data_IF_103534252933
#
_entry.id   IF_103534252933
#
_cell.length_a   1.000
_cell.length_b   1.000
_cell.length_c   1.000
_cell.angle_alpha   90.00
_cell.angle_beta   90.00
_cell.angle_gamma   90.00
#
_symmetry.space_group_name_H-M   'P 1'
#
loop_
_entity.id
_entity.type
_entity.pdbx_description
1 polymer ?
#
# COMPACT_ATOMS: atom_id res chain seq x y z
N UNK A 1 10.90 -25.15 -3.80
CA UNK A 1 12.72 -24.96 -3.40
C UNK A 1 12.36 -24.77 -1.95
N UNK A 2 12.12 -25.31 -0.94
CA UNK A 2 12.02 -24.88 0.48
C UNK A 2 12.54 -25.26 1.48
N UNK A 3 13.30 -24.04 1.81
CA UNK A 3 14.17 -24.45 2.72
C UNK A 3 13.50 -24.09 3.90
N UNK A 4 13.42 -24.79 5.23
CA UNK A 4 12.75 -24.44 6.48
C UNK A 4 13.56 -23.67 7.17
N UNK A 5 13.43 -22.51 8.02
CA UNK A 5 13.90 -21.66 9.05
C UNK A 5 12.93 -22.06 10.23
N UNK A 6 13.59 -22.58 11.25
CA UNK A 6 12.92 -22.25 12.29
C UNK A 6 13.07 -21.12 13.36
N UNK A 7 11.54 -20.90 13.10
CA UNK A 7 11.75 -19.52 14.27
C UNK A 7 11.44 -19.79 15.20
N UNK A 8 11.13 -20.56 15.92
CA UNK A 8 11.17 -21.22 17.63
C UNK A 8 12.54 -20.24 17.96
N UNK A 9 13.72 -20.77 17.59
CA UNK A 9 14.71 -20.27 18.14
C UNK A 9 15.52 -19.24 17.07
N UNK A 10 14.59 -18.97 16.17
CA UNK A 10 15.92 -18.50 15.39
C UNK A 10 17.04 -19.16 14.13
N UNK A 11 16.94 -20.53 14.44
CA UNK A 11 18.07 -21.11 13.77
C UNK A 11 17.77 -21.72 12.29
N UNK A 12 18.52 -21.69 11.33
CA UNK A 12 18.48 -21.62 10.21
C UNK A 12 19.17 -23.16 9.75
N UNK A 13 18.45 -23.81 9.30
CA UNK A 13 18.92 -25.45 9.23
C UNK A 13 19.09 -25.33 7.57
N UNK A 14 20.18 -25.60 7.40
CA UNK A 14 20.22 -25.95 6.15
C UNK A 14 20.13 -27.29 6.14
N UNK A 15 19.61 -27.99 4.94
CA UNK A 15 19.59 -29.35 4.50
C UNK A 15 19.90 -29.32 2.99
N UNK A 16 19.41 -28.63 2.09
CA UNK A 16 19.81 -28.34 0.50
C UNK A 16 20.46 -27.54 -0.17
N UNK A 17 21.31 -26.25 0.81
CA UNK A 17 21.94 -25.25 0.39
C UNK A 17 23.49 -25.79 0.72
N UNK A 18 24.29 -27.13 -0.06
CA UNK A 18 25.66 -26.97 0.10
C UNK A 18 26.36 -25.67 0.07
N UNK A 19 26.36 -24.66 0.65
CA UNK A 19 27.39 -23.69 1.29
C UNK A 19 28.62 -24.16 1.40
N UNK A 20 29.11 -25.25 0.45
CA UNK A 20 30.74 -24.82 0.35
C UNK A 20 31.31 -23.42 -0.42
N UNK A 21 32.12 -23.73 0.56
CA UNK A 21 33.15 -22.37 0.25
C UNK A 21 33.59 -21.92 -1.31
N UNK A 22 32.70 -22.07 -1.97
CA UNK A 22 32.82 -21.48 -3.45
C UNK A 22 32.12 -20.10 -3.94
N UNK A 23 32.57 -19.06 -4.30
CA UNK A 23 32.22 -17.85 -4.41
C UNK A 23 30.83 -17.95 -5.39
N UNK A 24 30.07 -17.12 -5.17
CA UNK A 24 28.62 -16.87 -5.82
C UNK A 24 28.85 -17.52 -7.46
N UNK A 25 29.79 -16.42 -8.01
CA UNK A 25 30.48 -16.95 -9.50
C UNK A 25 30.46 -18.10 -9.46
N UNK A 26 30.97 -19.20 -9.05
CA UNK A 26 31.79 -20.46 -9.38
C UNK A 26 30.70 -21.45 -9.09
N UNK A 27 29.04 -21.01 -8.28
CA UNK A 27 28.14 -21.96 -8.37
C UNK A 27 27.91 -22.43 -9.76
N UNK A 28 27.80 -24.06 -9.61
CA UNK A 28 27.21 -24.78 -11.26
C UNK A 28 26.04 -24.47 -11.63
N UNK A 29 25.38 -24.26 -11.01
CA UNK A 29 23.73 -23.60 -10.97
C UNK A 29 23.93 -22.19 -10.86
N UNK A 30 23.69 -21.26 -11.93
CA UNK A 30 23.38 -19.96 -11.35
C UNK A 30 21.90 -19.92 -10.55
N UNK A 31 21.81 -18.71 -9.37
CA UNK A 31 20.73 -18.54 -8.57
C UNK A 31 20.11 -17.78 -9.49
N UNK A 32 18.46 -18.70 -9.87
CA UNK A 32 17.50 -17.87 -10.44
C UNK A 32 16.76 -16.88 -9.12
N UNK A 33 16.04 -15.51 -9.94
CA UNK A 33 15.52 -14.54 -9.16
C UNK A 33 15.64 -14.69 -7.60
N UNK A 34 15.31 -15.95 -6.85
CA UNK A 34 14.96 -16.02 -5.63
C UNK A 34 15.71 -16.76 -5.17
N UNK A 35 16.73 -17.20 -4.09
CA UNK A 35 17.43 -18.13 -3.53
C UNK A 35 16.70 -18.29 -2.19
N UNK A 36 15.92 -17.90 -1.29
CA UNK A 36 14.82 -18.16 -0.28
C UNK A 36 13.71 -16.85 0.02
N UNK A 37 12.46 -17.35 -0.03
CA UNK A 37 11.53 -15.94 0.48
C UNK A 37 10.83 -16.70 1.32
N UNK A 38 11.17 -16.23 2.24
CA UNK A 38 10.42 -16.52 3.69
C UNK A 38 9.52 -15.98 4.84
N UNK A 39 8.20 -16.30 4.71
CA UNK A 39 6.66 -15.28 5.53
C UNK A 39 7.23 -15.54 6.89
N UNK A 40 6.89 -14.62 7.35
CA UNK A 40 6.47 -14.53 9.21
C UNK A 40 5.47 -14.15 9.33
N UNK A 41 5.15 -13.95 10.66
CA UNK A 41 3.40 -13.96 11.26
C UNK A 41 2.76 -14.55 10.11
N UNK A 42 2.68 -15.66 9.66
CA UNK A 42 2.08 -16.18 8.74
C UNK A 42 1.71 -15.43 7.13
N UNK A 43 2.49 -14.56 6.95
CA UNK A 43 2.23 -14.37 5.46
C UNK A 43 2.81 -12.28 5.80
N UNK A 44 2.65 -11.55 7.23
CA UNK A 44 2.89 -10.45 7.14
C UNK A 44 3.97 -9.70 7.25
N UNK A 45 5.14 -10.14 7.26
CA UNK A 45 6.54 -10.22 6.81
C UNK A 45 7.29 -11.19 6.17
N UNK A 46 8.34 -10.78 5.25
CA UNK A 46 9.15 -11.40 4.88
C UNK A 46 10.63 -11.46 4.71
N UNK A 47 11.50 -12.79 4.47
CA UNK A 47 12.71 -12.63 4.25
C UNK A 47 12.52 -12.65 3.22
N UNK A 48 13.13 -11.78 1.85
CA UNK A 48 13.64 -12.12 0.78
C UNK A 48 15.28 -12.32 0.69
N UNK A 49 15.69 -13.46 -0.29
CA UNK A 49 17.02 -13.55 -0.73
C UNK A 49 17.11 -14.20 -1.79
N UNK A 50 17.62 -13.22 -2.59
CA UNK A 50 17.10 -12.80 -4.50
C UNK A 50 18.73 -12.67 -4.77
N UNK A 51 19.17 -12.80 -6.47
CA UNK A 51 20.30 -12.42 -6.96
C UNK A 51 19.77 -11.42 -7.79
N UNK A 52 19.58 -10.08 -7.11
CA UNK A 52 19.31 -8.85 -8.06
C UNK A 52 19.96 -7.90 -8.43
N UNK A 53 21.61 -8.40 -9.12
CA UNK A 53 22.30 -7.49 -9.78
C UNK A 53 22.65 -7.97 -11.14
N UNK A 54 22.00 -8.82 -11.33
CA UNK A 54 21.74 -9.41 -13.15
C UNK A 54 23.46 -10.09 -13.46
N UNK A 55 24.29 -9.93 -12.55
CA UNK A 55 25.45 -10.22 -12.45
C UNK A 55 25.82 -11.47 -12.06
N UNK A 56 24.97 -12.02 -11.15
CA UNK A 56 24.76 -13.34 -10.36
C UNK A 56 26.47 -13.18 -9.24
N UNK A 57 26.77 -12.04 -9.30
CA UNK A 57 27.77 -11.29 -8.04
C UNK A 57 27.33 -11.18 -6.74
N UNK A 58 26.36 -11.04 -6.29
CA UNK A 58 25.94 -10.47 -5.21
C UNK A 58 24.47 -10.89 -4.83
N UNK A 59 23.99 -11.23 -3.11
CA UNK A 59 22.87 -11.68 -3.12
C UNK A 59 21.90 -10.44 -2.04
N UNK A 60 21.49 -10.09 -2.22
CA UNK A 60 20.49 -9.21 -1.27
C UNK A 60 19.65 -9.81 -0.41
N UNK A 61 19.85 -9.64 0.76
CA UNK A 61 18.88 -10.24 2.25
C UNK A 61 18.07 -9.30 1.97
N UNK A 62 16.33 -9.06 2.25
CA UNK A 62 15.80 -8.24 2.67
C UNK A 62 14.85 -8.55 3.40
N UNK A 63 14.64 -7.84 4.58
CA UNK A 63 13.89 -7.98 5.33
C UNK A 63 12.16 -6.89 5.01
N UNK A 64 11.52 -7.86 4.18
CA UNK A 64 10.01 -6.60 3.28
C UNK A 64 8.43 -6.88 4.71
N UNK A 65 7.48 -6.61 4.13
CA UNK A 65 6.24 -6.95 5.07
C UNK A 65 5.37 -5.59 4.77
N UNK A 66 4.58 -5.30 6.18
CA UNK A 66 3.59 -4.52 5.80
C UNK A 66 4.14 -2.94 5.95
N UNK A 67 5.13 -2.67 5.43
CA UNK A 67 5.73 -1.31 6.03
C UNK A 67 6.46 -1.06 4.24
N UNK A 68 6.37 -0.22 3.89
CA UNK A 68 6.91 0.42 2.85
C UNK A 68 8.20 0.89 2.54
N UNK A 69 9.08 0.60 3.63
CA UNK A 69 10.47 1.16 3.60
C UNK A 69 10.83 -0.72 4.06
N UNK A 70 11.74 -0.77 2.96
CA UNK A 70 12.33 -2.74 3.86
C UNK A 70 13.09 -2.23 5.18
N UNK A 71 12.30 -2.98 6.14
CA UNK A 71 13.22 -3.12 7.57
C UNK A 71 14.52 -3.44 7.66
N UNK A 72 15.33 -3.97 6.71
CA UNK A 72 16.65 -4.40 6.64
C UNK A 72 16.69 -4.79 5.10
N UNK A 73 17.96 -4.11 4.26
CA UNK A 73 18.23 -4.40 3.24
C UNK A 73 19.90 -4.68 2.89
N UNK A 74 20.55 -5.49 2.82
CA UNK A 74 21.63 -5.60 3.02
C UNK A 74 22.25 -6.42 1.46
N UNK A 75 23.28 -5.90 0.83
CA UNK A 75 23.81 -6.70 -0.11
C UNK A 75 24.78 -7.63 0.21
N UNK A 76 25.45 -8.66 -0.47
CA UNK A 76 26.43 -9.94 0.40
C UNK A 76 26.92 -10.57 -0.71
N UNK A 77 28.12 -10.17 -0.85
CA UNK A 77 29.25 -10.55 -1.67
C UNK A 77 30.08 -12.01 -1.69
N UNK A 78 29.50 -12.59 -0.30
CA UNK A 78 30.19 -14.66 -0.24
C UNK A 78 29.34 -14.97 0.84
N UNK A 79 29.49 -16.00 0.55
CA UNK A 79 28.24 -17.02 1.60
C UNK A 79 28.92 -17.16 3.03
N UNK A 80 30.04 -16.43 3.12
CA UNK A 80 30.34 -16.59 5.19
C UNK A 80 29.40 -15.22 5.57
N UNK A 81 29.57 -14.07 4.43
CA UNK A 81 28.31 -12.90 4.93
C UNK A 81 27.36 -13.22 4.52
N UNK A 82 26.45 -13.88 4.06
CA UNK A 82 25.27 -14.54 4.03
C UNK A 82 24.75 -14.99 5.09
N UNK A 83 25.41 -15.74 5.88
CA UNK A 83 25.16 -16.15 7.31
C UNK A 83 24.90 -15.16 8.17
N UNK A 84 25.48 -14.48 8.58
CA UNK A 84 25.30 -13.15 9.60
C UNK A 84 24.17 -12.28 9.11
N UNK A 85 24.35 -11.82 7.82
CA UNK A 85 23.50 -11.09 7.26
C UNK A 85 21.91 -11.36 7.48
N UNK A 86 21.43 -13.05 7.14
CA UNK A 86 20.40 -13.83 7.66
C UNK A 86 19.96 -13.57 9.10
N UNK A 87 21.20 -14.18 10.14
CA UNK A 87 20.93 -14.22 11.30
C UNK A 87 20.43 -12.71 11.62
N UNK A 88 20.92 -11.51 11.14
CA UNK A 88 20.32 -10.12 11.10
C UNK A 88 19.53 -9.97 10.93
N UNK A 89 18.90 -10.54 9.65
CA UNK A 89 17.48 -10.34 9.07
C UNK A 89 16.51 -10.87 9.73
N UNK A 90 16.86 -12.18 10.36
CA UNK A 90 15.46 -12.99 11.35
C UNK A 90 15.67 -12.23 12.51
N UNK A 91 16.68 -11.65 13.39
CA UNK A 91 16.63 -10.71 14.35
C UNK A 91 15.56 -9.29 14.20
N UNK A 92 15.56 -8.82 13.30
CA UNK A 92 15.23 -7.24 12.98
C UNK A 92 13.40 -8.16 12.31
N UNK A 93 12.98 -9.11 11.73
CA UNK A 93 11.85 -9.49 11.93
C UNK A 93 11.73 -10.16 13.56
N UNK A 94 11.71 -10.44 13.86
CA UNK A 94 11.79 -10.68 15.55
C UNK A 94 11.37 -9.42 16.04
N UNK A 95 12.41 -8.69 16.21
CA UNK A 95 11.79 -7.05 16.43
C UNK A 95 10.60 -6.46 15.68
N UNK A 96 10.17 -6.87 14.94
CA UNK A 96 9.11 -5.92 14.45
C UNK A 96 7.72 -6.61 14.79
N UNK A 97 7.65 -7.99 15.17
CA UNK A 97 6.55 -8.84 15.43
C UNK A 97 5.56 -8.21 16.58
N UNK A 98 6.32 -7.61 17.56
CA UNK A 98 5.58 -7.04 18.48
C UNK A 98 5.29 -6.35 18.56
N UNK A 99 5.18 -5.24 17.02
CA UNK A 99 4.81 -4.30 16.83
C UNK A 99 3.39 -4.03 15.94
N UNK A 100 2.50 -3.17 16.43
CA UNK A 100 1.20 -3.71 15.97
C UNK A 100 1.07 -3.40 14.85
N UNK A 101 -0.29 -3.45 13.45
CA UNK A 101 -0.09 -3.11 12.89
C UNK A 101 0.08 -1.38 12.43
N UNK A 102 0.59 -0.61 11.16
CA UNK A 102 0.96 0.87 11.18
C UNK A 102 -0.36 1.40 11.40
N UNK A 103 -1.09 1.85 12.36
CA UNK A 103 -2.05 3.15 11.77
C UNK A 103 -1.91 4.28 10.79
N UNK A 104 -2.26 4.04 9.84
CA UNK A 104 -2.44 5.97 9.42
C UNK A 104 -2.42 6.76 10.26
N UNK A 105 -1.75 7.37 10.30
CA UNK A 105 -1.53 8.77 11.01
C UNK A 105 -1.76 9.57 10.25
N UNK A 106 -2.53 9.77 9.49
CA UNK A 106 -3.12 11.00 8.24
C UNK A 106 -4.29 10.39 7.45
N UNK A 107 -5.43 11.05 7.30
CA UNK A 107 -6.22 10.76 5.94
C UNK A 107 -6.52 12.25 5.41
N UNK A 108 -6.47 12.25 4.38
CA UNK A 108 -6.69 13.21 3.40
C UNK A 108 -8.11 13.51 2.58
N UNK A 109 -8.61 13.87 2.86
CA UNK A 109 -10.43 14.25 2.09
C UNK A 109 -10.48 15.31 1.34
N UNK A 110 -10.26 15.01 0.02
CA UNK A 110 -10.19 16.21 -1.00
C UNK A 110 -11.92 15.92 -1.89
N UNK A 111 -12.22 17.31 -2.22
CA UNK A 111 -13.19 17.03 -2.92
C UNK A 111 -12.80 16.83 -4.72
N UNK A 112 -13.79 16.25 -5.27
CA UNK A 112 -14.11 15.76 -6.48
C UNK A 112 -13.45 16.50 -7.31
N UNK A 113 -12.43 16.52 -8.00
CA UNK A 113 -12.37 17.72 -9.00
C UNK A 113 -13.30 17.54 -9.98
N UNK A 114 -14.10 18.61 -10.07
CA UNK A 114 -15.08 18.82 -12.05
C UNK A 114 -14.40 18.09 -12.93
N UNK A 115 -13.58 17.72 -13.41
CA UNK A 115 -13.08 17.45 -14.52
C UNK A 115 -13.43 15.67 -14.70
N UNK A 116 -13.48 15.18 -13.49
CA UNK A 116 -13.97 13.69 -12.86
C UNK A 116 -14.98 13.35 -13.41
N UNK A 117 -15.97 13.41 -14.45
CA UNK A 117 -17.17 13.61 -14.67
C UNK A 117 -17.13 11.81 -15.37
N UNK A 118 -18.14 11.47 -14.42
CA UNK A 118 -18.55 9.73 -15.12
C UNK A 118 -18.14 8.73 -13.64
N UNK A 119 -17.33 9.39 -12.71
CA UNK A 119 -16.37 8.68 -11.81
C UNK A 119 -17.10 8.20 -10.95
N UNK A 120 -16.82 6.91 -9.68
CA UNK A 120 -17.34 6.61 -8.52
C UNK A 120 -17.19 7.52 -7.84
N UNK A 121 -16.14 8.26 -8.22
CA UNK A 121 -15.31 9.30 -6.96
C UNK A 121 -16.31 10.41 -7.12
N UNK A 122 -16.87 11.04 -8.40
CA UNK A 122 -17.74 12.28 -8.51
C UNK A 122 -19.05 11.71 -7.39
N UNK A 123 -19.40 10.45 -7.94
CA UNK A 123 -20.67 9.92 -7.36
C UNK A 123 -20.69 10.19 -5.96
N UNK A 124 -19.57 10.11 -4.93
CA UNK A 124 -19.16 9.81 -4.06
C UNK A 124 -18.82 11.47 -2.92
N UNK A 125 -18.87 12.62 -4.19
CA UNK A 125 -18.57 13.63 -3.84
C UNK A 125 -17.08 14.28 -3.30
N UNK A 126 -16.19 13.18 -2.85
CA UNK A 126 -15.24 13.27 -2.44
C UNK A 126 -14.29 12.48 -2.42
N UNK A 127 -12.87 12.18 -2.26
CA UNK A 127 -11.92 11.36 -2.27
C UNK A 127 -10.81 11.35 -0.94
N UNK A 128 -10.85 9.78 -0.44
CA UNK A 128 -10.15 9.50 0.31
C UNK A 128 -8.95 8.96 0.26
N UNK A 129 -7.55 9.60 0.84
CA UNK A 129 -6.47 9.08 0.72
C UNK A 129 -5.72 8.76 2.14
N UNK A 130 -5.29 7.81 2.44
CA UNK A 130 -5.11 7.62 3.57
C UNK A 130 -3.48 7.37 3.65
N UNK A 131 -3.26 7.77 4.81
CA UNK A 131 -0.88 8.53 4.85
C UNK A 131 -0.40 7.54 5.94
N UNK A 132 0.40 6.79 5.68
CA UNK A 132 1.10 5.95 6.42
C UNK A 132 2.56 6.18 6.60
N UNK A 133 3.34 5.78 7.56
CA UNK A 133 4.51 6.25 7.82
C UNK A 133 5.25 7.59 7.99
N UNK A 134 6.24 8.16 9.17
CA UNK A 134 6.24 9.93 9.36
C UNK A 134 7.33 9.51 9.45
N UNK A 135 8.34 10.75 8.51
CA UNK A 135 9.34 10.47 9.27
C UNK A 135 9.74 11.74 10.43
N UNK A 136 10.60 12.56 10.51
CA UNK A 136 11.05 13.75 11.34
C UNK A 136 9.62 14.83 11.06
N UNK A 137 8.96 15.65 11.99
CA UNK A 137 8.12 16.47 12.25
C UNK A 137 8.69 17.89 11.54
N UNK A 138 7.78 17.75 10.76
CA UNK A 138 8.12 19.75 9.29
C UNK A 138 7.09 20.72 10.31
N UNK A 139 8.01 21.78 9.97
CA UNK A 139 6.54 23.34 10.75
C UNK A 139 6.51 24.01 9.61
N UNK A 140 5.51 24.47 9.68
CA UNK A 140 5.13 26.07 8.75
C UNK A 140 6.55 26.86 8.47
N UNK A 141 7.10 26.67 9.17
CA UNK A 141 8.55 27.75 8.69
C UNK A 141 9.35 26.97 8.04
N UNK A 142 9.23 25.71 7.84
CA UNK A 142 10.18 25.05 7.02
C UNK A 142 9.86 24.64 5.84
N UNK A 143 8.29 24.69 5.93
CA UNK A 143 7.48 24.98 4.73
C UNK A 143 7.96 26.07 3.74
N UNK A 144 7.69 27.18 4.46
CA UNK A 144 7.67 28.32 4.05
C UNK A 144 9.51 29.02 3.75
N UNK A 145 10.59 28.45 3.90
CA UNK A 145 11.61 28.18 3.59
C UNK A 145 11.86 27.40 2.52
N UNK A 146 11.45 26.38 2.14
CA UNK A 146 11.40 25.47 0.70
C UNK A 146 10.96 26.48 -0.01
N UNK A 147 8.96 27.31 -0.42
CA UNK A 147 8.20 27.52 -0.78
C UNK A 147 9.69 28.94 -1.15
N UNK A 148 10.13 29.71 -0.53
CA UNK A 148 11.27 30.74 -0.50
C UNK A 148 11.99 30.18 -1.69
N UNK A 149 12.71 29.08 -1.18
CA UNK A 149 14.36 29.16 -2.07
C UNK A 149 13.94 28.28 -3.46
N UNK A 150 12.50 27.96 -3.73
CA UNK A 150 12.14 27.42 -4.63
C UNK A 150 11.48 28.42 -5.57
N UNK A 151 10.81 29.65 -5.04
CA UNK A 151 10.48 30.41 -5.44
C UNK A 151 8.94 30.17 -6.14
N UNK A 152 8.46 29.09 -5.76
CA UNK A 152 7.29 28.87 -5.68
C UNK A 152 6.16 28.79 -4.86
N UNK A 153 4.79 28.40 -5.03
CA UNK A 153 4.12 27.87 -3.34
C UNK A 153 3.65 26.67 -3.69
N UNK A 154 3.69 25.65 -2.70
CA UNK A 154 3.47 24.48 -2.55
C UNK A 154 2.09 24.74 -2.94
N UNK A 155 1.29 23.13 -3.49
CA UNK A 155 -0.17 23.13 -3.33
C UNK A 155 -0.26 22.67 -1.58
N UNK A 156 -1.62 23.23 -1.45
CA UNK A 156 -2.06 23.32 -0.21
C UNK A 156 -1.90 21.84 0.58
N UNK A 157 -2.94 21.07 -0.21
CA UNK A 157 -3.08 19.72 0.55
C UNK A 157 -1.34 18.74 0.38
N UNK A 158 -0.41 19.45 -0.51
CA UNK A 158 0.52 18.62 -0.23
C UNK A 158 1.17 19.29 1.43
N UNK A 159 0.98 20.21 1.76
CA UNK A 159 1.00 20.95 2.79
C UNK A 159 0.90 20.62 3.59
N UNK A 160 -0.35 20.53 4.14
CA UNK A 160 -1.50 19.71 4.72
C UNK A 160 -1.06 18.26 5.62
N UNK A 161 -0.56 17.56 4.01
CA UNK A 161 -0.32 16.08 4.46
C UNK A 161 1.34 16.33 4.87
N UNK A 162 2.11 16.74 4.52
CA UNK A 162 3.49 17.18 5.06
C UNK A 162 3.65 17.11 6.97
N UNK A 163 2.89 18.54 6.82
CA UNK A 163 2.34 18.78 8.61
C UNK A 163 2.19 17.60 8.99
N UNK A 164 1.06 16.71 8.74
CA UNK A 164 1.07 15.70 9.50
C UNK A 164 1.49 14.34 9.39
N UNK A 165 1.85 13.99 8.19
CA UNK A 165 2.26 12.38 7.92
C UNK A 165 3.71 12.97 6.57
N UNK A 166 4.88 13.81 7.63
CA UNK A 166 6.09 13.80 6.75
C UNK A 166 6.68 12.70 6.66
N UNK A 167 7.22 12.62 5.04
CA UNK A 167 7.69 11.38 4.42
C UNK A 167 6.95 9.89 4.46
N UNK A 168 5.49 10.34 4.47
CA UNK A 168 4.32 9.33 4.53
C UNK A 168 4.40 8.93 2.90
N UNK A 169 4.06 7.40 2.63
CA UNK A 169 3.38 6.99 1.61
C UNK A 169 1.56 6.95 1.50
N UNK A 170 1.34 6.94 0.59
CA UNK A 170 -0.22 7.01 0.47
C UNK A 170 -1.21 5.98 0.29
N UNK A 171 -2.62 5.37 0.70
CA UNK A 171 -3.22 4.48 0.41
C UNK A 171 -4.11 4.77 -0.21
N UNK A 172 -4.77 4.19 -1.56
CA UNK A 172 -4.07 3.78 -2.59
C UNK A 172 -3.03 4.16 -2.80
N UNK A 173 -1.76 3.48 -3.08
CA UNK A 173 -0.57 3.84 -3.70
C UNK A 173 0.13 4.14 -5.07
N UNK A 174 -0.73 3.48 -6.24
CA UNK A 174 -0.65 3.18 -7.82
C UNK A 174 -1.70 4.07 -8.28
N UNK A 175 -0.56 4.80 -9.27
CA UNK A 175 -1.05 6.14 -10.50
C UNK A 175 -1.31 5.47 -11.81
N UNK A 176 -1.82 5.81 -12.92
CA UNK A 176 -1.41 6.21 -14.25
C UNK A 176 -0.46 7.20 -14.23
N UNK A 177 0.49 6.84 -15.09
CA UNK A 177 1.81 7.57 -15.68
C UNK A 177 1.82 6.85 -17.24
N UNK A 178 1.15 8.01 -18.37
CA UNK A 178 0.80 7.18 -19.55
C UNK A 178 0.16 6.19 -20.01
N UNK A 179 0.64 5.08 -19.94
CA UNK A 179 -0.24 3.93 -20.39
C UNK A 179 0.02 2.48 -19.59
N UNK A 180 0.95 2.85 -18.27
CA UNK A 180 1.61 2.29 -17.37
C UNK A 180 1.39 2.75 -15.88
N UNK A 181 0.83 1.60 -15.32
CA UNK A 181 0.51 1.71 -13.68
C UNK A 181 2.33 1.85 -12.99
N UNK A 182 2.35 2.79 -12.07
CA UNK A 182 3.09 3.09 -11.24
C UNK A 182 2.85 3.62 -9.94
N UNK A 183 3.90 3.41 -8.78
CA UNK A 183 3.45 3.34 -7.43
C UNK A 183 4.78 4.12 -6.77
N UNK A 184 3.46 5.02 -6.35
CA UNK A 184 4.22 6.07 -5.49
C UNK A 184 4.10 5.58 -3.88
N UNK A 185 6.02 5.23 -3.40
CA UNK A 185 6.68 4.74 -2.67
C UNK A 185 6.16 5.68 -1.13
N UNK A 186 6.80 6.77 -0.98
CA UNK A 186 6.65 8.06 -0.06
C UNK A 186 6.83 9.22 -0.66
N UNK A 187 6.38 10.47 0.16
CA UNK A 187 6.87 11.57 -0.45
C UNK A 187 8.07 11.78 -0.07
N UNK A 188 9.42 12.72 -0.24
CA UNK A 188 10.32 13.26 0.37
C UNK A 188 10.03 13.78 1.44
N UNK A 189 11.37 13.61 2.41
CA UNK A 189 10.66 14.11 3.73
C UNK A 189 11.20 15.78 3.73
N UNK A 190 10.30 16.63 3.75
CA UNK A 190 11.10 18.50 4.63
C UNK A 190 11.60 18.33 4.83
N UNK A 191 12.39 17.71 5.93
CA UNK A 191 13.22 17.95 7.27
C UNK A 191 14.63 17.39 6.53
N UNK A 192 15.61 18.59 6.88
CA UNK A 192 16.70 18.23 6.25
C UNK A 192 17.71 16.89 7.30
N UNK A 193 17.56 16.37 8.26
CA UNK A 193 18.10 15.83 8.54
C UNK A 193 17.52 14.16 8.44
N UNK A 194 16.63 13.91 7.08
CA UNK A 194 16.18 12.80 7.16
C UNK A 194 16.92 12.23 5.75
N UNK A 195 17.51 11.19 5.63
CA UNK A 195 17.70 10.57 4.16
C UNK A 195 17.52 10.90 3.24
N UNK A 196 16.28 10.59 2.92
CA UNK A 196 15.18 10.56 1.72
C UNK A 196 14.62 12.08 1.71
N UNK A 197 14.80 13.53 1.86
CA UNK A 197 14.69 14.53 1.83
C UNK A 197 14.77 15.06 0.64
N UNK A 198 14.00 16.21 0.03
CA UNK A 198 13.40 17.27 -0.64
C UNK A 198 14.85 17.48 -1.05
N UNK A 199 15.93 18.56 -0.26
CA UNK A 199 17.32 19.33 -0.66
C UNK A 199 18.59 18.56 -1.14
N UNK A 200 18.49 16.76 -1.33
CA UNK A 200 19.17 16.10 -1.87
C UNK A 200 18.65 15.77 -2.90
N UNK A 201 17.38 15.91 -3.71
CA UNK A 201 16.47 15.62 -5.04
C UNK A 201 16.02 16.81 -5.86
N UNK A 202 16.61 17.32 -5.84
CA UNK A 202 16.68 18.45 -6.65
C UNK A 202 17.76 18.46 -7.58
N UNK A 203 19.25 17.58 -7.49
CA UNK A 203 20.05 17.34 -8.39
C UNK A 203 19.65 16.90 -9.77
N UNK A 204 20.10 18.13 -10.96
CA UNK A 204 19.70 16.92 -12.76
C UNK A 204 18.40 17.63 -12.70
N UNK A 205 17.17 17.93 -11.82
CA UNK A 205 15.89 18.21 -12.44
C UNK A 205 15.75 19.11 -13.72
N UNK A 206 14.93 19.73 -14.18
CA UNK A 206 15.15 20.90 -15.00
C UNK A 206 14.94 22.26 -13.76
N UNK A 207 15.46 23.14 -14.60
CA UNK A 207 15.10 24.41 -13.76
C UNK A 207 13.21 24.25 -13.83
N UNK A 208 12.56 24.95 -12.21
CA UNK A 208 11.23 24.71 -12.32
C UNK A 208 10.62 23.43 -11.99
N UNK A 209 11.50 22.13 -12.07
CA UNK A 209 10.71 21.25 -11.58
C UNK A 209 11.06 20.49 -10.53
N UNK A 210 10.26 20.46 -9.20
CA UNK A 210 10.97 19.78 -7.76
C UNK A 210 10.19 18.65 -7.67
N UNK A 211 10.88 17.68 -7.14
CA UNK A 211 10.75 16.66 -6.85
C UNK A 211 10.53 16.17 -5.55
N UNK A 212 9.38 15.56 -5.06
CA UNK A 212 8.32 15.74 -3.99
C UNK A 212 8.12 13.79 -3.36
N UNK A 213 8.45 13.17 -4.25
CA UNK A 213 8.01 11.90 -3.47
C UNK A 213 9.07 10.40 -4.70
N UNK A 214 9.27 9.27 -4.03
CA UNK A 214 9.99 8.43 -4.77
C UNK A 214 8.65 7.73 -5.26
N UNK A 215 8.99 7.00 -6.75
CA UNK A 215 8.20 6.07 -7.31
C UNK A 215 9.24 4.92 -7.38
N UNK A 216 8.26 3.64 -8.15
CA UNK A 216 9.04 1.94 -8.59
C UNK A 216 10.31 2.12 -9.04
N UNK A 217 9.81 3.49 -10.10
CA UNK A 217 10.83 3.48 -11.25
C UNK A 217 11.66 4.76 -11.46
N UNK A 218 11.30 5.92 -10.70
CA UNK A 218 12.09 6.95 -10.73
C UNK A 218 11.69 8.41 -9.72
N UNK A 219 11.45 9.40 -10.09
CA UNK A 219 10.48 10.63 -8.93
C UNK A 219 9.07 11.05 -9.29
N UNK A 220 8.59 11.20 -8.25
CA UNK A 220 7.12 12.34 -8.55
C UNK A 220 7.57 13.79 -8.50
N UNK A 221 7.14 14.30 -9.39
CA UNK A 221 7.62 16.04 -9.34
C UNK A 221 6.58 16.90 -9.50
N UNK A 222 6.35 17.95 -9.21
CA UNK A 222 5.81 19.56 -9.64
C UNK A 222 6.41 20.36 -10.69
N UNK A 223 5.71 19.86 -11.39
CA UNK A 223 6.22 21.30 -12.42
C UNK A 223 5.25 22.41 -12.72
N UNK A 224 6.38 23.55 -12.31
CA UNK A 224 5.82 25.03 -12.64
C UNK A 224 6.21 25.46 -13.82
N UNK A 225 6.45 25.09 -14.73
CA UNK A 225 7.30 25.92 -15.92
C UNK A 225 5.80 26.38 -17.11
N UNK A 226 5.18 26.13 -17.12
CA UNK A 226 3.29 27.14 -17.35
C UNK A 226 3.65 28.02 -16.49
N UNK A 227 4.22 28.60 -15.42
CA UNK A 227 4.00 29.74 -14.57
C UNK A 227 2.97 29.64 -13.99
N UNK A 228 1.93 28.65 -13.62
CA UNK A 228 0.34 28.13 -13.12
C UNK A 228 1.08 28.20 -11.45
N UNK A 229 0.12 28.85 -10.82
CA UNK A 229 0.59 28.45 -9.04
C UNK A 229 -0.36 27.03 -8.59
N UNK A 230 -0.81 26.43 -9.41
CA UNK A 230 -1.21 24.97 -9.48
C UNK A 230 -0.56 24.25 -10.43
N UNK A 231 0.69 23.48 -10.06
CA UNK A 231 2.08 22.87 -10.92
C UNK A 231 1.14 21.30 -12.00
N UNK A 232 1.49 20.85 -12.64
CA UNK A 232 1.54 19.75 -13.02
C UNK A 232 2.40 18.75 -12.36
N UNK A 233 1.80 17.61 -12.15
CA UNK A 233 2.51 16.61 -11.63
C UNK A 233 3.14 15.57 -13.16
N UNK A 234 4.32 15.33 -12.74
CA UNK A 234 5.18 14.33 -13.74
C UNK A 234 5.78 13.52 -12.78
N UNK A 235 5.64 12.49 -13.91
CA UNK A 235 7.51 11.29 -13.46
C UNK A 235 8.12 11.82 -13.90
N UNK A 236 9.27 11.57 -13.01
CA UNK A 236 10.59 12.01 -14.26
C UNK A 236 11.84 11.02 -13.73
N UNK A 237 12.32 10.33 -14.78
CA UNK A 237 13.60 9.38 -14.91
C UNK A 237 14.51 10.46 -15.37
N UNK A 238 15.77 10.40 -14.40
CA UNK A 238 17.12 10.58 -14.35
C UNK A 238 17.79 9.47 -14.62
N UNK A 239 18.48 9.47 -16.04
CA UNK A 239 19.07 8.11 -16.65
C UNK A 239 20.50 8.57 -15.36
N UNK A 240 21.55 7.60 -14.78
CA UNK A 240 22.32 7.82 -13.93
C UNK A 240 23.63 8.45 -14.34
N UNK A 241 23.93 7.87 -15.81
CA UNK A 241 25.03 8.17 -16.38
C UNK A 241 25.07 8.89 -18.35
N UNK A 242 23.64 9.09 -18.23
CA UNK A 242 23.60 10.13 -19.65
C UNK A 242 23.14 11.53 -19.18
N UNK A 243 22.54 11.93 -18.51
CA UNK A 243 21.93 13.20 -17.94
C UNK A 243 20.69 13.10 -18.65
N UNK A 244 19.64 12.07 -19.41
CA UNK A 244 18.86 11.98 -20.28
C UNK A 244 17.57 12.10 -19.25
N UNK A 245 16.75 13.03 -19.18
CA UNK A 245 15.81 13.28 -18.75
C UNK A 245 14.76 12.46 -19.53
N UNK A 246 13.91 11.35 -19.15
CA UNK A 246 12.79 11.33 -19.03
C UNK A 246 10.99 11.39 -19.08
N UNK A 247 10.38 12.73 -19.23
CA UNK A 247 9.07 13.11 -18.33
C UNK A 247 8.12 12.45 -18.82
N UNK A 248 7.09 12.12 -17.85
CA UNK A 248 5.69 11.36 -17.99
C UNK A 248 4.71 12.18 -17.45
N UNK A 249 3.85 12.81 -18.23
CA UNK A 249 2.21 13.40 -17.22
C UNK A 249 2.04 12.65 -16.70
N UNK A 250 1.11 13.21 -15.17
CA UNK A 250 0.53 12.61 -14.60
C UNK A 250 -0.72 12.67 -14.29
N UNK A 251 -0.38 13.70 -14.12
CA UNK A 251 -1.67 14.84 -13.79
C UNK A 251 -1.49 16.48 -13.92
N UNK A 252 -2.58 17.31 -13.78
CA UNK A 252 -2.67 18.57 -13.99
C UNK A 252 -2.70 19.35 -12.67
N UNK A 253 -2.80 18.93 -11.74
CA UNK A 253 -2.88 19.16 -10.25
C UNK A 253 -2.51 18.34 -8.90
N UNK A 254 -1.98 18.67 -8.04
CA UNK A 254 -2.05 17.75 -6.65
C UNK A 254 -2.92 17.19 -6.87
N UNK A 255 -4.24 17.63 -6.52
CA UNK A 255 -5.41 17.08 -6.20
C UNK A 255 -6.03 16.31 -7.48
N UNK A 256 -5.40 16.24 -8.90
CA UNK A 256 -5.89 15.64 -9.65
C UNK A 256 -5.02 14.09 -9.07
N UNK A 257 -3.72 14.25 -9.05
CA UNK A 257 -3.03 13.13 -8.88
C UNK A 257 -3.67 12.20 -7.94
N UNK A 258 -3.93 13.03 -6.48
CA UNK A 258 -4.67 11.97 -5.35
C UNK A 258 -5.65 11.68 -5.92
N UNK A 259 -6.72 12.20 -7.11
CA UNK A 259 -7.84 11.88 -7.10
C UNK A 259 -7.39 10.15 -7.91
N UNK A 260 -7.01 10.53 -8.72
CA UNK A 260 -6.32 9.57 -9.96
C UNK A 260 -5.19 8.09 -9.35
N UNK A 261 -5.49 8.33 -7.76
CA UNK A 261 -4.42 7.16 -6.92
C UNK A 261 -5.62 5.76 -6.87
N UNK A 262 -5.10 4.61 -6.72
CA UNK A 262 -5.87 3.30 -6.65
C UNK A 262 -5.07 2.26 -6.74
N UNK A 263 -5.83 1.29 -5.79
CA UNK A 263 -5.21 -0.16 -5.80
C UNK A 263 -4.59 -0.97 -6.88
N UNK A 264 -3.84 -1.64 -6.89
CA UNK A 264 -3.23 -2.66 -7.57
C UNK A 264 -4.68 -3.55 -8.36
N UNK A 265 -4.81 -4.21 -7.34
CA UNK A 265 -5.79 -5.16 -7.74
C UNK A 265 -7.16 -4.90 -7.96
N UNK A 266 -7.36 -5.48 -9.22
CA UNK A 266 -9.35 -5.10 -9.87
C UNK A 266 -10.16 -6.01 -9.28
N UNK A 267 -11.10 -5.88 -9.31
CA UNK A 267 -12.26 -6.95 -8.96
C UNK A 267 -13.22 -7.04 -9.94
N UNK A 268 -13.16 -7.93 -10.05
CA UNK A 268 -14.02 -8.70 -11.11
C UNK A 268 -15.74 -8.68 -10.73
N UNK A 269 -16.13 -8.60 -11.64
CA UNK A 269 -17.94 -8.69 -12.03
C UNK A 269 -17.73 -6.65 -11.80
N UNK A 270 -17.78 -6.19 -12.94
CA UNK A 270 -18.03 -4.67 -12.68
C UNK A 270 -19.40 -4.31 -12.49
N UNK A 271 -19.35 -3.35 -11.89
CA UNK A 271 -20.94 -2.87 -11.81
C UNK A 271 -21.16 -1.60 -12.69
N UNK A 272 -22.59 -2.21 -13.45
CA UNK A 272 -22.96 -1.28 -14.88
C UNK A 272 -23.43 0.16 -14.36
N UNK A 273 -23.09 0.89 -14.90
CA UNK A 273 -23.50 2.70 -14.81
C UNK A 273 -24.70 2.89 -14.16
N UNK A 274 -25.89 2.00 -14.75
CA UNK A 274 -27.09 2.31 -14.76
C UNK A 274 -27.40 1.59 -13.48
N UNK A 275 -26.65 1.28 -12.80
CA UNK A 275 -27.10 0.38 -10.79
C UNK A 275 -26.72 1.30 -10.26
N UNK A 276 -25.19 2.23 -10.67
CA UNK A 276 -24.82 2.88 -9.21
C UNK A 276 -25.13 3.64 -8.62
N UNK A 277 -26.36 4.59 -9.16
CA UNK A 277 -27.29 5.59 -8.28
C UNK A 277 -28.13 4.72 -7.38
N UNK A 278 -27.96 3.50 -7.64
CA UNK A 278 -29.31 2.36 -6.33
C UNK A 278 -28.22 1.57 -5.65
N UNK A 279 -27.19 1.22 -6.01
CA UNK A 279 -25.88 0.92 -5.12
C UNK A 279 -25.79 1.96 -3.95
N UNK A 280 -26.05 3.52 -4.38
CA UNK A 280 -25.31 4.28 -3.61
C UNK A 280 -26.25 4.69 -2.49
N UNK A 281 -27.83 4.79 -3.11
CA UNK A 281 -28.83 4.26 -1.53
C UNK A 281 -28.61 3.66 -1.18
N UNK A 282 -28.65 2.10 -1.46
CA UNK A 282 -28.54 1.18 -0.46
C UNK A 282 -27.29 0.96 0.20
N UNK A 283 -26.18 1.51 0.12
CA UNK A 283 -25.08 2.28 0.69
C UNK A 283 -25.56 3.14 2.06
N UNK A 284 -26.27 3.81 1.90
CA UNK A 284 -26.83 5.19 2.11
C UNK A 284 -28.10 4.94 3.56
N UNK A 285 -28.61 3.41 3.10
CA UNK A 285 -29.61 2.94 3.71
C UNK A 285 -29.07 1.76 5.18
N UNK A 286 -27.96 1.32 4.42
CA UNK A 286 -26.91 0.48 5.38
C UNK A 286 -26.55 1.50 6.43
N UNK A 287 -25.46 2.11 5.95
CA UNK A 287 -25.02 3.28 7.03
C UNK A 287 -26.20 3.56 8.09
N UNK A 288 -27.48 4.46 7.51
CA UNK A 288 -28.56 4.66 8.78
C UNK A 288 -28.99 3.33 9.29
N UNK A 289 -28.78 2.24 8.72
CA UNK A 289 -29.41 0.71 9.47
C UNK A 289 -28.67 0.52 10.62
N UNK A 290 -27.13 0.52 10.15
CA UNK A 290 -26.37 -0.01 11.34
C UNK A 290 -26.17 1.33 12.60
N UNK A 291 -26.22 2.73 12.02
CA UNK A 291 -25.64 3.94 12.60
C UNK A 291 -24.20 3.88 12.54
N UNK A 292 -23.72 3.85 11.50
CA UNK A 292 -22.22 4.04 11.41
C UNK A 292 -21.83 4.76 10.08
N UNK A 293 -21.32 5.08 9.69
CA UNK A 293 -20.56 5.53 8.82
C UNK A 293 -19.63 4.68 7.54
N UNK A 294 -19.77 4.21 6.33
CA UNK A 294 -18.95 3.20 5.76
C UNK A 294 -17.78 3.90 5.50
N UNK A 295 -16.62 3.18 5.17
CA UNK A 295 -14.81 3.48 4.78
C UNK A 295 -15.50 3.97 3.40
N UNK A 296 -15.16 4.76 2.70
CA UNK A 296 -14.98 5.34 1.50
C UNK A 296 -14.26 4.53 0.46
N UNK A 297 -13.13 3.89 0.80
CA UNK A 297 -12.64 2.92 -0.01
C UNK A 297 -13.43 1.58 0.16
N UNK A 298 -14.19 1.29 0.71
CA UNK A 298 -15.24 0.55 1.05
C UNK A 298 -16.64 0.55 0.24
N UNK A 299 -17.32 2.38 0.22
CA UNK A 299 -18.21 2.16 -0.65
C UNK A 299 -17.90 2.42 -2.34
N UNK A 300 -15.94 2.92 -2.14
CA UNK A 300 -15.83 2.60 -3.97
C UNK A 300 -15.79 1.43 -4.40
N UNK A 301 -15.15 0.89 -3.93
CA UNK A 301 -15.48 -0.41 -3.82
C UNK A 301 -16.51 -1.73 -4.23
N UNK A 302 -17.83 -0.97 -3.38
CA UNK A 302 -19.12 -1.75 -3.73
C UNK A 302 -19.83 -1.13 -4.57
N UNK A 303 -19.03 0.33 -4.95
CA UNK A 303 -19.58 0.62 -6.35
C UNK A 303 -19.06 0.40 -7.90
N UNK A 304 -17.59 -0.43 -7.83
CA UNK A 304 -17.04 -0.83 -8.81
C UNK A 304 -17.56 -2.60 -9.22
N UNK A 305 -17.64 -3.15 -7.86
CA UNK A 305 -17.71 -4.29 -7.92
C UNK A 305 -18.69 -5.20 -7.01
N UNK A 306 -20.00 -4.54 -7.04
CA UNK A 306 -21.04 -5.13 -6.10
C UNK A 306 -20.92 -6.61 -5.83
N UNK A 307 -21.11 -7.46 -5.04
CA UNK A 307 -20.71 -9.00 -5.20
C UNK A 307 -19.78 -9.71 -6.17
N UNK A 308 -18.41 -8.95 -6.42
CA UNK A 308 -17.31 -9.43 -7.05
C UNK A 308 -16.31 -9.94 -6.60
N UNK A 309 -15.01 -10.52 -6.79
CA UNK A 309 -14.01 -10.67 -6.36
C UNK A 309 -12.49 -10.47 -6.63
N UNK A 310 -11.93 -10.59 -5.94
CA UNK A 310 -10.39 -9.90 -6.85
C UNK A 310 -9.79 -10.99 -6.96
N UNK A 311 -8.88 -10.01 -8.38
CA UNK A 311 -7.93 -11.03 -9.07
C UNK A 311 -7.11 -12.00 -7.77
N UNK A 312 -6.23 -11.63 -7.02
CA UNK A 312 -5.77 -12.02 -5.98
C UNK A 312 -6.36 -11.97 -4.71
N UNK A 313 -7.21 -13.23 -4.08
CA UNK A 313 -7.92 -13.22 -3.17
C UNK A 313 -7.27 -13.74 -2.14
N UNK A 314 -5.71 -13.95 -1.91
CA UNK A 314 -5.67 -14.56 -0.45
C UNK A 314 -5.44 -13.61 0.51
N UNK A 315 -5.39 -13.63 2.04
CA UNK A 315 -4.79 -13.14 2.86
C UNK A 315 -4.45 -13.58 3.99
N UNK A 316 -3.61 -13.31 4.67
CA UNK A 316 -2.74 -13.79 5.80
C UNK A 316 -3.70 -13.30 7.38
N UNK A 317 -3.54 -13.74 8.10
CA UNK A 317 -4.00 -13.45 9.90
C UNK A 317 -3.69 -14.25 10.64
N UNK A 318 -3.51 -14.23 12.36
CA UNK A 318 -2.47 -15.19 13.10
C UNK A 318 -3.19 -16.66 13.34
N UNK A 319 -3.65 -17.34 12.74
CA UNK A 319 -3.77 -18.32 12.30
C UNK A 319 -3.76 -19.34 11.05
N UNK A 320 -2.57 -17.97 10.18
CA UNK A 320 -2.59 -18.98 8.68
C UNK A 320 -3.03 -17.83 7.18
N UNK A 321 -3.20 -18.60 6.19
CA UNK A 321 -3.87 -18.22 5.03
C UNK A 321 -5.56 -18.31 5.06
N UNK A 322 -6.13 -17.52 4.39
CA UNK A 322 -7.58 -17.47 3.92
C UNK A 322 -7.33 -16.45 2.90
N UNK A 323 -8.65 -16.91 1.73
CA UNK A 323 -8.55 -15.65 0.59
C UNK A 323 -10.32 -15.26 0.91
N UNK A 324 -10.38 -14.33 0.17
CA UNK A 324 -11.95 -13.75 -0.20
C UNK A 324 -12.48 -14.57 -0.99
N UNK A 325 -13.74 -14.56 -0.89
CA UNK A 325 -14.72 -15.77 -1.77
C UNK A 325 -15.33 -14.58 -2.94
N UNK A 326 -15.92 -13.54 -2.37
CA UNK A 326 -16.90 -12.73 -2.83
C UNK A 326 -17.24 -11.28 -1.59
N UNK A 327 -17.64 -10.49 -2.59
CA UNK A 327 -17.94 -8.82 -1.52
C UNK A 327 -19.47 -9.27 -1.14
N UNK A 328 -19.74 -8.99 -0.28
CA UNK A 328 -21.55 -9.34 0.35
C UNK A 328 -21.97 -8.27 -0.65
N UNK A 329 -23.38 -9.18 -1.10
CA UNK A 329 -23.91 -7.72 -2.27
C UNK A 329 -24.73 -6.84 -1.21
N UNK A 330 -24.78 -5.65 -1.53
CA UNK A 330 -25.19 -4.28 -0.78
C UNK A 330 -26.93 -4.32 -1.48
N UNK A 331 -27.42 -4.75 -2.58
CA UNK A 331 -28.29 -4.61 -3.54
C UNK A 331 -29.22 -6.24 -2.75
N UNK A 332 -30.18 -6.43 -3.36
CA UNK A 332 -31.16 -7.45 -3.29
C UNK A 332 -31.24 -8.37 -4.00
N UNK A 333 -30.31 -8.92 -4.70
CA UNK A 333 -30.39 -9.61 -6.31
C UNK A 333 -30.55 -10.95 -5.56
N UNK A 334 -29.89 -10.96 -4.94
CA UNK A 334 -29.14 -11.80 -4.03
C UNK A 334 -29.37 -12.25 -2.59
N UNK A 335 -30.47 -12.76 -2.43
CA UNK A 335 -30.45 -12.22 -0.28
C UNK A 335 -29.96 -13.54 0.22
N UNK A 336 -29.61 -14.51 -0.49
CA UNK A 336 -28.42 -15.26 0.32
C UNK A 336 -27.09 -14.80 0.49
N UNK A 337 -26.58 -14.17 -0.25
CA UNK A 337 -25.01 -13.86 -0.23
C UNK A 337 -24.86 -12.04 0.00
N UNK A 338 -26.33 -11.37 0.84
CA UNK A 338 -26.66 -9.89 1.05
C UNK A 338 -25.94 -10.06 2.18
N UNK A 339 -25.23 -8.76 2.14
CA UNK A 339 -25.47 -8.17 3.16
C UNK A 339 -26.05 -8.21 4.64
N UNK A 340 -27.30 -7.74 4.07
CA UNK A 340 -27.97 -7.66 4.93
C UNK A 340 -28.88 -8.84 5.72
N UNK A 341 -28.71 -10.15 5.10
CA UNK A 341 -29.27 -11.56 5.71
C UNK A 341 -27.85 -11.41 6.31
N UNK A 342 -26.97 -11.91 5.98
CA UNK A 342 -25.57 -12.26 6.67
C UNK A 342 -25.92 -11.57 8.28
N UNK A 343 -26.03 -9.99 8.33
CA UNK A 343 -25.47 -9.29 8.85
C UNK A 343 -26.77 -9.36 9.89
N UNK A 344 -28.51 -10.33 9.85
CA UNK A 344 -28.71 -10.34 10.64
C UNK A 344 -29.19 -11.54 10.98
N UNK A 345 -28.64 -12.62 10.62
CA UNK A 345 -28.32 -14.02 10.82
C UNK A 345 -27.26 -13.96 11.69
N UNK A 346 -26.05 -13.35 11.86
CA UNK A 346 -24.92 -13.71 12.08
C UNK A 346 -24.42 -13.24 12.99
N UNK A 347 -24.91 -11.37 12.21
CA UNK A 347 -24.03 -10.85 13.48
C UNK A 347 -25.09 -9.38 13.93
N UNK A 348 -26.36 -9.69 14.69
CA UNK A 348 -26.96 -8.43 14.52
C UNK A 348 -27.18 -8.65 16.58
N UNK A 349 -27.09 -7.26 16.69
CA UNK A 349 -26.34 -6.82 18.22
C UNK A 349 -24.51 -7.03 18.34
N UNK A 350 -24.09 -7.35 17.15
CA UNK A 350 -22.65 -7.11 17.40
C UNK A 350 -22.70 -5.96 16.95
N UNK A 351 -20.93 -5.53 17.33
CA UNK A 351 -20.04 -4.23 16.82
C UNK A 351 -19.26 -4.53 15.63
N UNK A 352 -19.66 -5.97 14.88
CA UNK A 352 -19.00 -6.30 13.61
C UNK A 352 -19.85 -5.81 12.15
N UNK A 353 -19.34 -5.60 11.08
CA UNK A 353 -20.52 -5.78 10.01
C UNK A 353 -19.86 -6.04 8.80
N UNK A 354 -20.33 -7.21 8.30
CA UNK A 354 -19.57 -7.72 7.45
C UNK A 354 -19.70 -7.26 6.12
N UNK A 355 -18.68 -7.32 5.18
CA UNK A 355 -18.81 -6.93 4.02
C UNK A 355 -18.38 -7.98 2.75
N UNK A 356 -17.02 -9.15 3.04
CA UNK A 356 -16.93 -10.44 2.47
C UNK A 356 -16.86 -11.32 3.16
N UNK A 357 -17.10 -12.70 2.29
CA UNK A 357 -16.94 -13.87 2.33
C UNK A 357 -16.09 -14.82 2.32
N UNK A 358 -15.40 -15.26 2.71
CA UNK A 358 -13.87 -15.83 3.15
C UNK A 358 -14.41 -17.34 2.26
N UNK A 359 -13.38 -17.81 1.78
CA UNK A 359 -13.49 -19.49 1.12
C UNK A 359 -13.50 -20.76 2.30
N UNK A 360 -13.20 -20.26 3.64
CA UNK A 360 -12.66 -20.87 4.69
C UNK A 360 -14.61 -20.96 5.37
N UNK A 361 -15.47 -20.03 4.69
CA UNK A 361 -16.64 -19.85 5.36
C UNK A 361 -17.22 -18.54 6.60
N UNK A 362 -15.89 -17.97 6.90
CA UNK A 362 -15.57 -17.16 7.57
C UNK A 362 -16.02 -15.48 6.99
N UNK A 363 -16.24 -14.61 7.50
CA UNK A 363 -16.00 -13.54 7.48
C UNK A 363 -15.09 -11.79 7.12
N UNK A 364 -15.23 -11.31 6.15
CA UNK A 364 -14.57 -9.84 6.47
C UNK A 364 -15.16 -8.93 7.21
N UNK A 365 -15.19 -8.43 8.12
CA UNK A 365 -16.31 -7.25 9.18
C UNK A 365 -15.08 -5.92 9.23
N UNK A 366 -15.59 -5.46 9.34
CA UNK A 366 -15.60 -3.67 9.58
C UNK A 366 -15.85 -3.60 10.85
N UNK A 367 -14.99 -3.73 11.96
CA UNK A 367 -14.64 -3.24 13.42
C UNK A 367 -14.25 -1.88 14.15
N UNK A 368 -15.35 -1.32 14.49
CA UNK A 368 -14.97 0.71 14.78
C UNK A 368 -14.21 0.41 15.98
N UNK A 369 -12.95 0.68 16.19
CA UNK A 369 -12.59 0.91 17.31
C UNK A 369 -12.02 2.43 17.41
N UNK A 370 -12.49 3.58 18.42
CA UNK A 370 -12.19 4.58 18.62
C UNK A 370 -12.98 5.52 17.75
N UNK A 371 -13.94 5.10 16.67
CA UNK A 371 -14.41 5.71 15.94
C UNK A 371 -13.94 5.42 14.38
N UNK A 372 -12.68 4.45 14.07
CA UNK A 372 -11.93 4.19 13.22
C UNK A 372 -12.38 2.68 13.01
N UNK A 373 -12.21 2.27 11.76
CA UNK A 373 -12.92 1.21 10.89
C UNK A 373 -11.40 0.37 11.11
N UNK A 374 -11.58 -0.75 11.17
CA UNK A 374 -10.51 -2.04 11.14
C UNK A 374 -10.98 -2.79 10.78
N UNK A 375 -10.44 -4.00 10.12
CA UNK A 375 -10.64 -4.98 9.19
C UNK A 375 -10.46 -6.15 10.49
N UNK A 376 -11.69 -7.29 10.42
CA UNK A 376 -11.38 -8.08 10.83
C UNK A 376 -11.76 -9.60 10.39
N UNK A 377 -11.80 -10.60 10.22
CA UNK A 377 -11.41 -11.77 10.06
C UNK A 377 -12.28 -12.78 11.22
N UNK A 378 -13.24 -12.97 11.03
CA UNK A 378 -14.49 -13.42 11.85
C UNK A 378 -15.13 -14.92 11.11
N UNK A 379 -14.48 -15.69 12.29
CA UNK A 379 -15.17 -17.23 12.36
C UNK A 379 -16.51 -17.52 13.12
N UNK A 380 -17.54 -17.96 11.74
CA UNK A 380 -18.85 -18.36 12.76
C UNK A 380 -19.00 -19.31 13.66
N UNK A 381 -17.99 -20.46 13.18
CA UNK A 381 -18.28 -21.72 13.73
C UNK A 381 -17.60 -21.77 15.49
N UNK A 382 -16.51 -21.37 15.27
CA UNK A 382 -15.42 -20.84 16.20
C UNK A 382 -15.87 -20.06 17.30
N UNK A 383 -16.35 -18.82 16.81
CA UNK A 383 -16.27 -17.64 17.49
C UNK A 383 -15.16 -16.77 17.35
N UNK A 384 -14.32 -16.92 16.90
CA UNK A 384 -13.07 -16.24 16.63
C UNK A 384 -13.24 -15.17 15.83
N UNK A 385 -12.19 -14.14 16.39
CA UNK A 385 -11.56 -12.91 15.71
C UNK A 385 -10.41 -12.67 15.92
N UNK A 386 -9.86 -12.07 14.53
CA UNK A 386 -8.73 -12.11 14.40
C UNK A 386 -8.57 -10.40 13.58
N UNK A 387 -7.86 -9.66 13.92
CA UNK A 387 -7.57 -8.20 13.20
C UNK A 387 -6.24 -8.58 12.09
N UNK A 388 -6.80 -8.17 10.75
CA UNK A 388 -6.23 -8.57 9.82
C UNK A 388 -5.87 -7.12 8.86
N UNK A 389 -5.84 -6.51 8.98
CA UNK A 389 -5.30 -4.91 8.61
C UNK A 389 -6.36 -3.73 9.28
N UNK A 390 -5.69 -2.31 9.74
CA UNK A 390 -5.98 -1.68 10.26
C UNK A 390 -7.07 -0.74 9.91
N UNK A 391 -7.26 -1.09 8.21
CA UNK A 391 -7.84 -0.25 7.40
C UNK A 391 -8.32 -1.23 6.11
N UNK A 392 -9.62 -0.97 5.53
CA UNK A 392 -9.64 -1.60 4.23
C UNK A 392 -9.00 -0.87 3.15
N UNK A 393 -8.50 -0.09 3.07
CA UNK A 393 -7.74 0.71 2.23
C UNK A 393 -6.21 -0.22 2.12
N UNK A 394 -6.07 -0.46 3.03
CA UNK A 394 -4.24 -1.35 3.42
C UNK A 394 -4.83 -2.65 3.47
N UNK A 395 -6.14 -3.02 3.19
CA UNK A 395 -6.64 -4.89 3.14
C UNK A 395 -6.24 -4.60 1.29
N UNK A 396 -6.90 -3.45 0.77
CA UNK A 396 -7.14 -3.53 -0.81
C UNK A 396 -5.83 -3.53 -1.41
N UNK A 397 -4.39 -2.55 -0.99
CA UNK A 397 -3.61 -2.92 -1.30
C UNK A 397 -2.56 -3.88 -0.91
N UNK A 398 -2.84 -4.83 0.33
CA UNK A 398 -1.98 -5.59 0.94
C UNK A 398 -2.39 -7.17 -0.01
N UNK A 399 -3.88 -7.02 -0.20
CA UNK A 399 -4.18 -8.57 -1.48
C UNK A 399 -3.02 -8.60 -2.63
N UNK A 400 -1.98 -7.95 -3.01
CA UNK A 400 -1.14 -8.21 -4.05
C UNK A 400 -0.04 -8.75 -3.38
N UNK A 401 0.21 -8.24 -2.11
CA UNK A 401 1.74 -9.10 -1.68
C UNK A 401 1.83 -10.46 -1.28
N UNK A 402 0.31 -11.23 -1.11
CA UNK A 402 0.25 -12.29 -0.53
C UNK A 402 0.41 -13.63 -1.15
#
# INVERSE_FOLDING_TARGET
MWDQIDYGKGEVFHRSVDLKAVSFIEQRHRLSEDMLLVYYLEGKYSIDVGCYDGEGKSVIVSVGGDTRKSLFKRTVYSVEELKDVLERAVTVAHKVLDQPDEESSYTSVISTPEYLKGSVDQLLGRVEVEWEENESHVTEEMLRKVEKEWGVLLPDELKKIVLHCNGGGPVPLYFKAQDTSVFLQYLFSFHPRDCENIYNKQDHLPKGVYAIGDTSSSMLCLDYRSGSNEPEVKEIYVAPHSLKVEEYHVANSFGEFLAGLHPYIDWLEPVREESMDGLKRNLEELERFWGIILPLHYKRLVLKSNGGYPELRYFYHERGKDGIDHLLRVDQLDAENGVWTVYQNDFKGTSFYPFAKCLSGSYLCHHYKKGKPTVIWWDPQHHVQLEVKSSIGRLLDYLYIS
#
